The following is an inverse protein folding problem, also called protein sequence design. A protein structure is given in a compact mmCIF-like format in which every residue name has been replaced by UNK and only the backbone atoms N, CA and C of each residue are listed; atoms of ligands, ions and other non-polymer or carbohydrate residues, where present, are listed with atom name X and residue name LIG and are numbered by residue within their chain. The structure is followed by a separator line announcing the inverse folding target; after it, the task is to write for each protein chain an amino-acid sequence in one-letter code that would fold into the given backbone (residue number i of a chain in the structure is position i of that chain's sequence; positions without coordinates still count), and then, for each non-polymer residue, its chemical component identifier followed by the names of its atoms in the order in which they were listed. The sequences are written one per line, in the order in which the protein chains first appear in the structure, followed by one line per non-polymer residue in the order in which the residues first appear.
data_IF_714928651930
#
_entry.id   IF_714928651930
#
_cell.length_a   1.000
_cell.length_b   1.000
_cell.length_c   1.000
_cell.angle_alpha   90.00
_cell.angle_beta   90.00
_cell.angle_gamma   90.00
#
_symmetry.space_group_name_H-M   'P 1'
#
loop_
_entity.id
_entity.type
_entity.pdbx_description
1 polymer ?
#
# COMPACT_ATOMS: atom_id res chain seq x y z
N UNK A 1 -25.59 3.76 31.23
CA UNK A 1 -26.78 3.12 30.90
C UNK A 1 -26.68 1.65 30.40
N UNK A 2 -26.94 0.62 31.69
CA UNK A 2 -26.47 -1.19 30.64
C UNK A 2 -27.92 -1.60 30.23
N UNK A 3 -27.65 -2.18 29.17
CA UNK A 3 -29.10 -3.41 28.54
C UNK A 3 -28.12 -3.91 27.49
N UNK A 4 -28.08 -5.03 27.81
CA UNK A 4 -28.72 -6.32 28.62
C UNK A 4 -28.82 -7.51 27.60
N UNK A 5 -27.85 -8.80 27.84
CA UNK A 5 -28.02 -9.82 27.34
C UNK A 5 -29.57 -10.50 27.79
N UNK A 6 -30.26 -11.04 26.17
CA UNK A 6 -30.94 -12.05 26.43
C UNK A 6 -31.82 -12.32 25.24
N UNK A 7 -31.51 -13.22 23.93
CA UNK A 7 -32.31 -13.95 23.18
C UNK A 7 -31.34 -14.73 22.48
N UNK A 8 -31.14 -16.17 23.00
CA UNK A 8 -30.54 -16.99 22.30
C UNK A 8 -31.52 -18.07 21.96
N UNK A 9 -32.41 -18.85 21.39
CA UNK A 9 -32.98 -20.05 21.74
C UNK A 9 -31.98 -20.99 20.67
N UNK A 10 -31.88 -22.24 21.74
CA UNK A 10 -31.02 -23.40 20.97
C UNK A 10 -31.42 -24.00 19.36
N UNK A 11 -30.43 -24.06 18.35
CA UNK A 11 -30.98 -25.38 17.31
C UNK A 11 -29.82 -26.36 17.70
N UNK A 12 -30.31 -27.93 17.58
CA UNK A 12 -29.63 -28.68 18.21
C UNK A 12 -28.58 -29.24 17.32
N UNK A 13 -27.50 -29.63 18.04
CA UNK A 13 -26.27 -30.57 17.45
C UNK A 13 -26.67 -31.82 17.15
N UNK A 14 -26.63 -32.69 16.11
CA UNK A 14 -26.43 -34.25 15.83
C UNK A 14 -25.52 -34.44 15.61
N UNK A 15 -24.72 -35.17 16.23
CA UNK A 15 -23.45 -35.81 16.11
C UNK A 15 -23.42 -37.02 14.71
N UNK A 16 -23.45 -37.29 13.45
CA UNK A 16 -23.70 -38.33 12.71
C UNK A 16 -21.56 -38.73 11.81
N UNK A 17 -20.91 -39.45 12.61
CA UNK A 17 -19.91 -40.51 11.71
C UNK A 17 -19.91 -40.42 10.13
N UNK A 18 -18.45 -40.45 10.04
CA UNK A 18 -18.10 -41.08 8.88
C UNK A 18 -18.72 -41.23 7.01
N UNK A 19 -17.57 -40.85 6.40
CA UNK A 19 -18.27 -40.93 5.14
C UNK A 19 -18.16 -40.03 3.89
N UNK A 20 -17.24 -39.54 3.07
CA UNK A 20 -17.11 -38.79 1.70
C UNK A 20 -18.87 -38.83 1.28
N UNK A 21 -18.79 -37.43 1.35
CA UNK A 21 -19.56 -36.27 0.51
C UNK A 21 -19.57 -36.04 -1.00
N UNK A 22 -19.64 -36.64 -1.98
CA UNK A 22 -20.26 -36.20 -3.01
C UNK A 22 -20.89 -34.76 -3.36
N UNK A 23 -20.90 -34.03 -3.28
CA UNK A 23 -21.92 -33.08 -3.51
C UNK A 23 -22.46 -32.93 -4.67
N UNK A 24 -23.56 -33.78 -5.07
CA UNK A 24 -24.75 -33.72 -5.64
C UNK A 24 -25.86 -32.26 -5.47
N UNK A 25 -25.63 -31.49 -6.61
CA UNK A 25 -26.36 -30.27 -6.47
C UNK A 25 -27.42 -30.20 -7.61
N UNK A 26 -28.65 -30.51 -7.36
CA UNK A 26 -29.77 -30.64 -8.36
C UNK A 26 -29.93 -29.12 -8.40
N UNK A 27 -30.26 -28.78 -9.68
CA UNK A 27 -30.56 -27.63 -10.22
C UNK A 27 -31.96 -27.37 -10.03
N UNK A 28 -32.39 -26.79 -9.63
CA UNK A 28 -33.82 -26.14 -9.54
C UNK A 28 -34.13 -24.70 -10.04
N UNK A 29 -34.22 -24.68 -11.53
CA UNK A 29 -34.86 -23.84 -12.22
C UNK A 29 -36.02 -22.70 -12.05
N UNK A 30 -36.29 -21.65 -11.63
CA UNK A 30 -37.53 -20.85 -11.04
C UNK A 30 -37.29 -19.79 -12.05
N UNK A 31 -38.29 -19.92 -12.95
CA UNK A 31 -38.81 -18.54 -13.49
C UNK A 31 -38.06 -18.49 -15.10
N UNK A 32 -38.58 -19.05 -16.08
CA UNK A 32 -38.45 -18.72 -17.64
C UNK A 32 -38.01 -17.80 -18.12
N UNK A 33 -36.94 -17.58 -18.83
CA UNK A 33 -37.19 -16.43 -19.95
C UNK A 33 -35.82 -16.88 -20.75
N UNK A 34 -36.02 -17.54 -21.73
CA UNK A 34 -35.29 -17.96 -22.81
C UNK A 34 -34.59 -17.18 -23.45
N UNK A 35 -33.71 -16.17 -22.58
CA UNK A 35 -32.36 -15.61 -23.22
C UNK A 35 -31.63 -16.91 -22.79
N UNK A 36 -30.63 -17.36 -23.87
CA UNK A 36 -29.62 -18.26 -23.48
C UNK A 36 -28.35 -17.89 -22.95
N UNK A 37 -28.27 -17.79 -21.27
CA UNK A 37 -27.20 -17.22 -20.72
C UNK A 37 -26.01 -18.48 -20.59
N UNK A 38 -25.88 -18.44 -21.77
CA UNK A 38 -24.11 -19.28 -22.18
C UNK A 38 -23.25 -18.77 -21.64
N UNK A 39 -22.34 -17.14 -21.91
CA UNK A 39 -21.81 -16.66 -20.68
C UNK A 39 -21.56 -16.61 -19.05
N UNK A 40 -22.75 -16.69 -19.21
CA UNK A 40 -22.97 -16.47 -17.46
C UNK A 40 -21.75 -18.14 -16.53
N UNK A 41 -21.87 -19.10 -17.24
CA UNK A 41 -21.22 -20.19 -16.35
C UNK A 41 -19.91 -19.68 -16.70
N UNK A 42 -19.08 -19.66 -17.64
CA UNK A 42 -17.80 -19.64 -18.12
C UNK A 42 -17.32 -18.15 -17.64
N UNK A 43 -17.42 -16.89 -17.53
CA UNK A 43 -17.29 -16.02 -16.79
C UNK A 43 -17.27 -16.15 -15.57
N UNK A 44 -17.97 -16.58 -15.02
CA UNK A 44 -17.79 -16.87 -13.73
C UNK A 44 -16.83 -18.12 -13.31
N UNK A 45 -17.09 -18.89 -13.95
CA UNK A 45 -16.12 -20.15 -14.03
C UNK A 45 -14.51 -19.36 -13.85
N UNK A 46 -14.59 -18.40 -14.70
CA UNK A 46 -12.41 -17.87 -14.63
C UNK A 46 -12.91 -17.10 -13.61
N UNK A 47 -13.75 -16.18 -13.15
CA UNK A 47 -13.57 -16.12 -11.62
C UNK A 47 -13.97 -17.04 -10.91
N UNK A 48 -13.98 -18.13 -10.60
CA UNK A 48 -13.79 -19.37 -9.92
C UNK A 48 -12.69 -19.58 -9.63
N UNK A 49 -11.62 -20.22 -11.21
CA UNK A 49 -11.12 -20.91 -11.36
C UNK A 49 -9.36 -20.16 -11.23
N UNK A 50 -9.51 -19.46 -10.16
CA UNK A 50 -8.17 -17.99 -9.29
C UNK A 50 -7.80 -17.52 -10.28
N UNK A 51 -8.38 -17.42 -11.74
CA UNK A 51 -7.52 -16.33 -12.31
C UNK A 51 -8.15 -15.01 -12.16
N UNK A 52 -9.34 -14.94 -10.99
CA UNK A 52 -9.78 -13.82 -10.50
C UNK A 52 -10.84 -14.07 -9.39
N UNK A 53 -10.25 -14.49 -8.19
CA UNK A 53 -11.14 -15.75 -7.24
C UNK A 53 -11.32 -14.31 -6.39
N UNK A 54 -10.69 -13.51 -6.48
CA UNK A 54 -11.09 -11.81 -5.89
C UNK A 54 -12.17 -11.50 -6.28
N UNK A 55 -12.34 -11.05 -7.41
CA UNK A 55 -13.75 -10.76 -8.11
C UNK A 55 -15.54 -11.39 -6.96
N UNK A 56 -15.22 -10.75 -5.81
CA UNK A 56 -16.66 -11.48 -5.09
C UNK A 56 -17.83 -11.26 -6.45
N UNK A 57 -18.92 -12.65 -6.51
CA UNK A 57 -19.75 -11.88 -7.36
C UNK A 57 -20.92 -11.46 -6.58
N UNK A 58 -20.63 -11.32 -5.72
CA UNK A 58 -21.69 -10.81 -4.61
C UNK A 58 -20.95 -9.78 -3.83
N UNK A 59 -21.58 -8.94 -3.52
CA UNK A 59 -21.03 -7.33 -2.60
C UNK A 59 -22.58 -7.30 -1.65
N UNK A 60 -22.25 -7.18 -0.34
CA UNK A 60 -23.18 -6.45 0.54
C UNK A 60 -23.29 -5.31 0.31
N UNK A 61 -24.37 -4.31 0.08
CA UNK A 61 -24.57 -3.35 -0.32
C UNK A 61 -24.31 -2.66 1.30
N UNK A 62 -24.25 -0.81 1.21
CA UNK A 62 -24.41 0.05 2.83
C UNK A 62 -25.31 -0.57 2.89
N UNK A 63 -25.37 -0.65 3.96
CA UNK A 63 -26.62 -0.89 4.94
C UNK A 63 -28.35 0.19 4.82
N UNK A 64 -27.61 1.02 3.64
CA UNK A 64 -28.96 1.93 3.60
C UNK A 64 -29.82 1.19 2.39
N UNK A 65 -29.66 0.11 1.85
CA UNK A 65 -30.57 -0.58 0.59
C UNK A 65 -30.85 -1.61 1.55
N UNK A 66 -31.88 -2.11 2.13
CA UNK A 66 -32.30 -3.21 2.18
C UNK A 66 -33.27 -3.64 1.09
N UNK A 67 -32.52 -4.32 0.59
CA UNK A 67 -32.92 -5.19 -0.57
C UNK A 67 -32.52 -6.59 -0.14
N UNK A 68 -33.01 -7.41 -0.33
CA UNK A 68 -33.39 -9.12 0.44
C UNK A 68 -32.09 -9.71 -0.58
N UNK A 69 -31.78 -9.42 -1.91
CA UNK A 69 -31.43 -10.17 -2.33
C UNK A 69 -30.14 -8.87 -2.73
N UNK A 70 -28.86 -10.34 -2.56
CA UNK A 70 -27.51 -9.67 -2.37
C UNK A 70 -27.33 -9.61 -4.16
N UNK A 71 -27.07 -7.79 -4.19
CA UNK A 71 -26.36 -7.74 -5.73
C UNK A 71 -25.48 -8.53 -6.20
N UNK A 72 -25.94 -9.28 -7.43
CA UNK A 72 -25.39 -9.96 -8.53
C UNK A 72 -24.38 -8.84 -9.67
N UNK A 73 -23.41 -8.79 -9.59
CA UNK A 73 -21.95 -8.28 -10.55
C UNK A 73 -22.36 -8.95 -11.87
N UNK A 74 -23.20 -8.11 -12.58
CA UNK A 74 -23.25 -8.21 -14.56
C UNK A 74 -22.07 -8.67 -15.23
N UNK A 75 -22.14 -9.71 -15.74
CA UNK A 75 -20.84 -10.01 -16.67
C UNK A 75 -20.07 -8.69 -17.26
N UNK A 76 -20.82 -7.95 -17.77
CA UNK A 76 -20.37 -6.98 -18.69
C UNK A 76 -19.38 -6.25 -17.86
N UNK A 77 -19.56 -6.00 -16.37
CA UNK A 77 -18.62 -5.31 -15.53
C UNK A 77 -17.56 -6.62 -15.08
N UNK A 78 -17.79 -7.97 -14.73
CA UNK A 78 -16.68 -8.79 -14.44
C UNK A 78 -15.74 -8.64 -15.95
N UNK A 79 -16.45 -8.64 -16.82
CA UNK A 79 -15.62 -8.67 -18.41
C UNK A 79 -14.83 -7.22 -17.94
N UNK A 80 -15.27 -6.22 -17.94
CA UNK A 80 -14.66 -4.69 -18.01
C UNK A 80 -13.20 -4.85 -16.79
N UNK A 81 -13.91 -5.41 -16.12
CA UNK A 81 -12.56 -5.38 -14.89
C UNK A 81 -11.76 -6.46 -14.94
N UNK A 82 -11.92 -7.93 -15.63
CA UNK A 82 -11.04 -8.57 -16.01
C UNK A 82 -9.89 -7.64 -17.46
N UNK A 83 -10.27 -7.09 -18.30
CA UNK A 83 -9.89 -6.47 -19.46
C UNK A 83 -8.81 -5.94 -18.34
N UNK A 84 -9.33 -4.60 -17.35
CA UNK A 84 -8.51 -3.97 -17.21
C UNK A 84 -7.57 -4.31 -15.92
N UNK A 85 -7.63 -5.89 -15.62
CA UNK A 85 -6.07 -6.46 -15.28
C UNK A 85 -5.90 -7.44 -16.32
N UNK A 86 -5.88 -6.82 -17.79
CA UNK A 86 -4.67 -7.29 -18.64
C UNK A 86 -5.50 -8.94 -18.89
N UNK A 87 -6.77 -9.46 -18.66
CA UNK A 87 -7.28 -10.50 -18.86
C UNK A 87 -8.62 -10.15 -19.88
N UNK A 88 -8.38 -11.11 -20.79
CA UNK A 88 -9.29 -11.41 -22.05
C UNK A 88 -10.19 -12.21 -21.65
N UNK A 89 -11.57 -11.93 -21.45
CA UNK A 89 -12.85 -12.67 -20.98
C UNK A 89 -13.90 -12.51 -22.02
N UNK A 90 -13.70 -11.46 -23.01
CA UNK A 90 -14.38 -11.27 -24.04
C UNK A 90 -15.60 -12.44 -24.44
N UNK A 91 -14.90 -13.72 -24.70
CA UNK A 91 -15.54 -14.60 -24.84
C UNK A 91 -15.06 -16.12 -24.51
N UNK A 92 -15.54 -17.25 -24.93
CA UNK A 92 -15.79 -18.38 -23.92
C UNK A 92 -14.46 -19.23 -24.50
N UNK A 93 -13.96 -19.26 -25.69
CA UNK A 93 -13.08 -19.51 -26.38
C UNK A 93 -11.52 -18.78 -25.82
N UNK A 94 -11.81 -17.31 -25.06
CA UNK A 94 -10.98 -16.20 -24.78
C UNK A 94 -10.45 -16.54 -23.26
N UNK A 95 -11.93 -16.97 -22.31
CA UNK A 95 -11.80 -17.92 -21.70
C UNK A 95 -11.13 -18.92 -21.11
N UNK A 96 -10.85 -19.75 -21.87
CA UNK A 96 -9.76 -21.27 -22.45
C UNK A 96 -8.83 -20.98 -22.04
N UNK A 97 -8.37 -20.26 -23.60
CA UNK A 97 -7.30 -20.12 -23.75
C UNK A 97 -6.32 -19.24 -22.74
N UNK A 98 -7.23 -18.13 -21.59
CA UNK A 98 -6.62 -17.60 -20.48
C UNK A 98 -6.51 -18.95 -19.34
N UNK A 99 -7.35 -19.37 -19.26
CA UNK A 99 -6.97 -20.57 -17.87
C UNK A 99 -5.97 -22.18 -18.38
N UNK A 100 -6.17 -22.51 -19.22
CA UNK A 100 -5.12 -23.12 -20.14
C UNK A 100 -3.54 -22.41 -20.31
N UNK A 101 -3.66 -21.37 -20.22
CA UNK A 101 -2.46 -20.65 -20.59
C UNK A 101 -1.60 -20.33 -18.92
N UNK A 102 -2.34 -20.14 -17.89
CA UNK A 102 -2.15 -20.14 -16.99
C UNK A 102 -2.41 -21.91 -16.10
N UNK A 103 -2.94 -22.29 -16.17
CA UNK A 103 -2.67 -24.10 -16.13
C UNK A 103 -1.07 -24.49 -16.61
N UNK A 104 -0.84 -24.16 -17.62
CA UNK A 104 0.85 -24.29 -18.18
C UNK A 104 1.75 -23.43 -17.49
N UNK A 105 1.49 -22.31 -17.45
CA UNK A 105 2.55 -21.49 -16.42
C UNK A 105 2.93 -21.83 -15.07
N UNK A 106 1.49 -22.24 -14.56
CA UNK A 106 2.13 -22.73 -12.97
C UNK A 106 2.52 -23.99 -12.93
N UNK A 107 2.20 -25.27 -13.99
CA UNK A 107 3.21 -26.60 -14.46
C UNK A 107 4.65 -26.03 -14.70
N UNK A 108 5.25 -24.94 -15.01
CA UNK A 108 6.72 -24.55 -15.49
C UNK A 108 6.86 -24.00 -14.38
N UNK A 109 6.22 -23.16 -13.72
CA UNK A 109 6.62 -22.49 -12.22
C UNK A 109 6.71 -22.98 -10.99
N UNK A 110 8.11 -23.72 -10.83
CA UNK A 110 7.83 -24.34 -8.80
C UNK A 110 7.78 -23.65 -7.60
N UNK A 111 8.00 -22.41 -7.95
CA UNK A 111 7.53 -21.17 -6.33
C UNK A 111 6.83 -19.99 -7.29
N UNK A 112 5.81 -19.65 -7.30
CA UNK A 112 5.23 -18.23 -7.37
C UNK A 112 6.63 -17.60 -6.77
N UNK A 113 6.22 -16.42 -7.67
CA UNK A 113 7.04 -15.04 -7.57
C UNK A 113 7.40 -14.16 -6.17
N UNK A 114 6.07 -14.48 -5.78
CA UNK A 114 6.24 -13.73 -4.33
C UNK A 114 5.36 -15.09 -3.44
N UNK A 115 6.18 -15.26 -2.14
CA UNK A 115 5.04 -15.29 -0.94
C UNK A 115 5.01 -15.05 0.09
N UNK A 116 3.80 -14.49 1.03
CA UNK A 116 3.69 -14.20 2.30
C UNK A 116 3.02 -14.92 3.31
N UNK A 117 4.67 -15.49 4.11
CA UNK A 117 4.02 -16.22 5.21
C UNK A 117 4.25 -15.51 6.54
N UNK A 118 3.37 -16.41 7.91
CA UNK A 118 3.35 -15.89 9.15
C UNK A 118 4.86 -16.60 9.23
N UNK A 119 5.90 -16.29 10.15
CA UNK A 119 7.13 -16.33 11.15
C UNK A 119 6.36 -17.61 11.53
N UNK A 120 7.61 -18.28 11.68
CA UNK A 120 7.53 -20.10 11.38
C UNK A 120 6.94 -20.93 10.48
N UNK A 121 6.44 -20.21 9.17
CA UNK A 121 6.03 -21.26 8.34
C UNK A 121 6.89 -22.19 8.04
N UNK A 122 6.52 -23.51 7.82
CA UNK A 122 7.51 -24.25 7.29
C UNK A 122 6.46 -25.48 7.00
N UNK A 123 6.88 -26.46 6.00
CA UNK A 123 7.87 -26.24 5.18
C UNK A 123 7.67 -24.89 3.88
N UNK A 124 8.92 -25.02 2.70
CA UNK A 124 8.28 -24.49 1.67
C UNK A 124 7.94 -25.36 0.71
N UNK A 125 6.75 -25.07 -0.11
CA UNK A 125 5.75 -26.03 -1.33
C UNK A 125 5.89 -25.45 -2.47
N UNK A 126 6.49 -26.53 -3.15
CA UNK A 126 6.22 -26.36 -4.56
C UNK A 126 4.92 -26.12 -5.33
N UNK A 127 4.65 -25.64 -6.39
CA UNK A 127 3.52 -25.33 -6.83
C UNK A 127 3.11 -26.60 -7.62
N UNK A 128 3.52 -27.22 -8.30
CA UNK A 128 3.27 -28.88 -9.00
C UNK A 128 4.24 -30.25 -8.17
N UNK A 129 3.39 -30.14 -7.07
CA UNK A 129 4.09 -31.41 -6.02
C UNK A 129 4.21 -32.42 -7.08
N UNK A 130 3.33 -33.01 -7.73
CA UNK A 130 3.52 -34.45 -8.65
C UNK A 130 4.19 -34.66 -9.66
N UNK A 131 4.61 -33.31 -10.34
CA UNK A 131 5.90 -33.41 -11.54
C UNK A 131 7.59 -33.58 -10.55
N UNK A 132 7.44 -32.73 -9.40
CA UNK A 132 8.29 -32.53 -8.63
C UNK A 132 8.19 -33.49 -7.29
N UNK A 133 7.61 -34.45 -7.02
CA UNK A 133 8.20 -35.66 -6.12
C UNK A 133 9.07 -36.05 -6.79
N UNK A 134 10.10 -36.61 -5.69
CA UNK A 134 11.70 -37.13 -5.15
C UNK A 134 12.45 -36.40 -6.44
N UNK A 135 12.45 -34.76 -6.67
CA UNK A 135 13.73 -34.92 -7.64
C UNK A 135 14.30 -33.90 -6.47
N UNK A 136 16.04 -33.94 -7.33
CA UNK A 136 16.69 -33.54 -6.57
C UNK A 136 16.68 -31.78 -6.67
N UNK A 137 16.86 -31.24 -5.43
CA UNK A 137 16.88 -29.25 -5.43
C UNK A 137 18.20 -28.59 -5.08
N UNK A 138 18.80 -27.36 -5.43
CA UNK A 138 19.48 -26.77 -4.95
C UNK A 138 18.48 -25.61 -4.46
N UNK A 139 18.75 -25.24 -3.64
CA UNK A 139 17.85 -24.04 -2.46
C UNK A 139 18.50 -22.79 -2.29
N UNK A 140 19.36 -21.80 -2.74
CA UNK A 140 19.92 -20.39 -2.46
C UNK A 140 18.95 -19.62 -1.85
N UNK A 141 19.23 -18.97 -0.25
CA UNK A 141 18.37 -18.44 0.03
C UNK A 141 19.31 -17.43 1.06
N UNK A 142 18.93 -16.04 0.81
CA UNK A 142 19.45 -14.87 1.10
C UNK A 142 18.42 -14.09 2.04
N UNK A 143 18.84 -14.02 2.94
CA UNK A 143 18.35 -13.28 4.36
C UNK A 143 18.33 -11.84 3.90
N UNK A 144 17.21 -10.92 4.67
CA UNK A 144 17.19 -9.80 4.99
C UNK A 144 18.41 -8.93 5.21
N UNK A 145 19.07 -9.77 6.28
CA UNK A 145 20.34 -9.66 6.64
C UNK A 145 21.45 -9.48 5.80
N UNK A 146 21.37 -9.85 4.68
CA UNK A 146 22.55 -9.97 3.82
C UNK A 146 22.95 -11.72 3.90
N UNK A 147 23.27 -12.49 5.01
CA UNK A 147 23.54 -13.67 4.63
C UNK A 147 22.89 -14.62 4.02
N UNK A 148 23.66 -15.38 3.39
CA UNK A 148 23.40 -16.10 2.60
C UNK A 148 23.09 -18.01 2.94
N UNK A 149 22.39 -18.95 2.78
CA UNK A 149 22.26 -20.25 3.15
C UNK A 149 22.12 -20.59 1.63
N UNK A 150 22.68 -21.83 1.59
CA UNK A 150 22.46 -22.91 0.85
C UNK A 150 22.31 -24.23 1.11
N UNK A 151 21.11 -24.62 0.74
CA UNK A 151 20.65 -26.74 1.12
C UNK A 151 20.39 -27.28 -0.22
N UNK A 152 20.80 -28.30 -0.11
CA UNK A 152 20.11 -29.64 -1.31
C UNK A 152 19.42 -30.40 -0.88
N UNK A 153 18.67 -30.83 -1.45
CA UNK A 153 17.67 -32.00 -0.42
C UNK A 153 17.39 -33.18 -2.44
N UNK A 154 16.36 -33.48 -1.80
CA UNK A 154 15.46 -34.17 -2.59
C UNK A 154 13.68 -33.48 -1.89
N UNK A 155 13.01 -33.24 -3.18
CA UNK A 155 11.36 -32.56 -2.84
C UNK A 155 10.77 -34.11 -2.14
N UNK A 156 9.86 -33.86 -1.17
CA UNK A 156 9.06 -34.96 -0.75
C UNK A 156 8.07 -35.43 -1.54
N UNK A 157 7.59 -36.39 -0.89
CA UNK A 157 6.28 -36.57 -2.45
C UNK A 157 5.33 -35.57 -1.87
N UNK A 158 5.04 -34.88 -0.99
CA UNK A 158 3.84 -34.29 -0.38
C UNK A 158 4.66 -32.76 -1.38
N UNK A 159 5.50 -32.49 -2.45
CA UNK A 159 6.10 -31.47 -2.98
C UNK A 159 6.37 -30.95 -1.29
N UNK A 160 7.11 -30.78 -0.56
CA UNK A 160 7.75 -29.92 0.65
C UNK A 160 9.40 -30.32 0.18
N UNK A 161 9.62 -28.89 0.85
CA UNK A 161 11.40 -28.67 0.49
C UNK A 161 11.39 -28.12 2.34
N UNK A 162 12.24 -29.30 3.24
CA UNK A 162 12.38 -28.81 4.13
C UNK A 162 12.89 -26.92 4.38
N UNK A 163 12.52 -26.17 4.90
CA UNK A 163 12.96 -24.92 5.14
C UNK A 163 13.08 -24.39 6.52
N UNK A 164 14.53 -24.22 7.07
CA UNK A 164 14.30 -23.24 8.56
C UNK A 164 13.34 -22.34 8.76
N UNK A 165 12.60 -22.44 10.07
CA UNK A 165 11.79 -20.69 10.43
C UNK A 165 12.82 -19.72 10.02
N UNK A 166 12.67 -18.82 9.00
CA UNK A 166 12.86 -17.62 9.07
C UNK A 166 12.73 -16.47 10.05
N UNK A 167 13.39 -15.47 9.99
CA UNK A 167 13.24 -14.32 10.97
C UNK A 167 11.51 -13.54 9.71
N UNK A 168 11.11 -12.32 10.70
CA UNK A 168 9.94 -11.37 9.98
C UNK A 168 10.99 -10.71 8.86
N UNK A 169 10.80 -10.55 7.60
CA UNK A 169 11.73 -9.72 6.99
C UNK A 169 11.22 -9.86 5.61
N UNK A 170 12.00 -9.70 4.62
CA UNK A 170 12.07 -9.99 3.09
C UNK A 170 13.24 -10.47 2.53
N UNK A 171 12.81 -12.00 2.09
CA UNK A 171 14.03 -12.68 1.78
C UNK A 171 13.68 -13.07 0.35
N UNK A 172 15.22 -13.50 -0.76
CA UNK A 172 15.07 -14.23 -1.52
C UNK A 172 15.31 -15.28 -1.84
N UNK A 173 14.53 -16.81 -2.11
CA UNK A 173 14.99 -17.70 -2.68
C UNK A 173 15.04 -17.90 -3.76
N UNK A 174 16.16 -18.64 -3.90
CA UNK A 174 16.54 -19.36 -5.42
C UNK A 174 16.66 -20.86 -5.83
N UNK A 175 15.49 -21.17 -6.10
CA UNK A 175 15.48 -23.02 -6.27
C UNK A 175 15.45 -23.50 -7.59
N UNK A 176 16.81 -24.41 -7.58
CA UNK A 176 16.30 -25.36 -9.37
C UNK A 176 16.15 -26.77 -8.62
N UNK A 177 15.63 -26.92 -9.80
CA UNK A 177 14.77 -28.30 -10.02
C UNK A 177 14.83 -28.84 -11.12
N UNK A 178 15.82 -29.80 -11.45
CA UNK A 178 16.35 -30.59 -12.71
C UNK A 178 16.74 -29.38 -13.67
N UNK A 179 15.99 -29.08 -14.97
CA UNK A 179 16.40 -28.15 -15.90
C UNK A 179 15.87 -26.75 -15.17
N UNK A 180 14.90 -26.45 -14.65
CA UNK A 180 14.33 -25.67 -13.75
C UNK A 180 14.82 -24.28 -13.15
N UNK A 181 14.54 -23.23 -12.85
CA UNK A 181 14.79 -22.29 -12.11
C UNK A 181 13.82 -21.35 -11.68
N UNK A 182 13.41 -21.26 -10.51
CA UNK A 182 12.70 -20.59 -10.02
C UNK A 182 12.59 -19.73 -8.64
N UNK A 183 12.37 -17.98 -9.00
CA UNK A 183 13.36 -16.93 -7.68
C UNK A 183 11.80 -16.55 -6.92
N UNK A 184 11.79 -16.57 -6.24
CA UNK A 184 11.08 -15.75 -4.88
C UNK A 184 11.19 -14.93 -3.39
N UNK A 185 10.96 -13.98 -3.61
CA UNK A 185 10.52 -12.76 -2.60
C UNK A 185 9.61 -13.26 -1.38
N UNK A 186 10.18 -13.94 -0.59
CA UNK A 186 9.73 -14.36 0.69
C UNK A 186 9.61 -13.79 1.42
N UNK A 187 7.95 -13.59 1.82
CA UNK A 187 8.16 -12.18 3.18
C UNK A 187 7.13 -12.86 4.02
N UNK A 188 7.96 -12.69 5.28
CA UNK A 188 7.78 -13.69 6.86
C UNK A 188 7.40 -12.04 7.15
N UNK A 189 5.88 -12.29 7.88
CA UNK A 189 5.52 -11.23 8.27
C UNK A 189 4.98 -12.10 10.09
N UNK A 190 4.92 -11.30 11.05
CA UNK A 190 4.65 -11.30 12.04
C UNK A 190 2.94 -11.27 12.44
N UNK A 191 2.62 -12.46 13.05
CA UNK A 191 1.37 -12.70 13.17
C UNK A 191 0.66 -11.48 13.08
N UNK A 192 0.51 -10.07 14.02
CA UNK A 192 -0.05 -9.14 14.37
C UNK A 192 0.89 -7.92 14.18
N UNK A 193 0.29 -6.95 14.03
CA UNK A 193 0.45 -5.42 14.18
C UNK A 193 0.50 -4.73 15.63
N UNK A 194 1.71 -4.17 16.10
CA UNK A 194 2.61 -3.85 17.40
C UNK A 194 1.00 -3.14 17.44
N UNK A 195 0.41 -3.41 19.08
CA UNK A 195 -0.81 -2.29 19.55
C UNK A 195 -0.05 -1.73 20.29
N UNK A 196 -0.88 -0.78 20.12
CA UNK A 196 -1.10 0.76 21.03
C UNK A 196 -0.93 0.23 22.25
N UNK A 197 -1.43 -0.79 22.97
CA UNK A 197 -1.58 -0.75 24.42
C UNK A 197 0.46 -1.37 24.69
N UNK A 198 0.73 -1.81 23.75
CA UNK A 198 2.50 -2.16 24.28
C UNK A 198 3.26 -1.08 24.03
N UNK A 199 3.19 -0.26 22.82
CA UNK A 199 3.64 1.13 23.09
C UNK A 199 3.63 2.13 24.07
N UNK A 200 2.14 2.12 24.84
CA UNK A 200 1.82 3.02 25.84
C UNK A 200 1.49 1.87 26.92
N UNK A 201 2.46 0.70 27.48
CA UNK A 201 2.75 -0.15 28.43
C UNK A 201 1.62 -0.72 29.33
N UNK A 202 0.49 -1.30 28.52
CA UNK A 202 -1.04 -1.07 29.48
C UNK A 202 -1.69 0.04 29.59
N UNK A 203 -1.19 1.12 29.03
CA UNK A 203 -1.58 2.76 29.90
C UNK A 203 -2.47 3.17 29.13
N UNK A 204 -3.91 3.48 29.35
CA UNK A 204 -4.68 4.52 28.18
C UNK A 204 -4.02 5.36 27.64
N UNK A 205 -4.13 6.10 26.63
CA UNK A 205 -3.87 6.94 25.95
C UNK A 205 -4.64 8.14 25.16
N UNK A 206 -4.61 9.56 25.04
CA UNK A 206 -5.43 9.97 24.62
C UNK A 206 -4.31 11.21 23.46
N UNK A 207 -4.97 11.44 22.53
CA UNK A 207 -4.26 12.00 21.39
C UNK A 207 -4.94 12.97 20.79
N UNK A 208 -4.44 14.26 19.88
CA UNK A 208 -5.47 15.13 19.56
C UNK A 208 -5.17 14.78 17.98
N UNK A 209 -6.05 15.36 17.48
CA UNK A 209 -6.66 14.90 15.43
C UNK A 209 -6.26 16.38 15.03
N UNK A 210 -5.58 16.99 14.46
CA UNK A 210 -5.79 17.85 13.42
C UNK A 210 -5.68 17.88 11.99
N UNK A 211 -6.26 18.95 11.31
CA UNK A 211 -5.79 19.15 9.87
C UNK A 211 -4.51 19.94 9.56
N UNK A 212 -3.64 19.53 9.59
CA UNK A 212 -2.21 20.63 10.03
C UNK A 212 -2.14 21.77 8.35
N UNK A 213 -2.69 21.72 7.71
CA UNK A 213 -2.91 22.81 6.44
C UNK A 213 -3.54 23.93 6.90
N UNK A 214 -4.79 23.61 8.28
CA UNK A 214 -5.41 24.43 8.83
C UNK A 214 -5.33 25.38 10.18
N UNK A 215 -3.97 24.48 10.69
CA UNK A 215 -3.29 25.46 11.48
C UNK A 215 -2.47 26.70 11.35
N UNK A 216 -2.91 27.97 12.19
CA UNK A 216 -2.81 29.18 11.90
C UNK A 216 -1.59 29.59 13.42
N UNK A 217 -0.31 29.97 12.69
CA UNK A 217 0.42 30.43 13.65
C UNK A 217 1.50 31.63 13.85
N UNK A 218 1.83 32.24 14.96
CA UNK A 218 2.39 33.75 14.33
C UNK A 218 3.29 33.59 13.45
N UNK A 219 3.82 32.31 13.02
CA UNK A 219 5.02 32.78 11.82
C UNK A 219 5.23 31.97 10.68
N UNK A 220 4.07 30.74 10.73
CA UNK A 220 3.92 30.41 9.32
C UNK A 220 3.49 30.94 8.30
N UNK A 221 3.94 30.91 6.62
CA UNK A 221 3.52 31.67 5.55
C UNK A 221 2.15 31.23 5.10
N UNK A 222 0.99 31.17 5.85
CA UNK A 222 -0.21 31.22 6.00
C UNK A 222 -1.08 29.25 5.49
N UNK A 223 -0.30 29.15 5.71
CA UNK A 223 -0.91 27.21 5.97
C UNK A 223 0.26 26.91 6.95
N UNK A 224 -0.28 25.36 8.07
CA UNK A 224 0.19 25.25 8.89
C UNK A 224 1.40 24.19 8.37
N UNK A 225 2.60 24.59 9.07
CA UNK A 225 3.69 24.02 8.50
C UNK A 225 4.54 22.68 9.46
N UNK A 226 5.65 22.01 9.58
CA UNK A 226 6.39 20.94 10.22
C UNK A 226 6.73 21.21 11.30
N UNK A 227 7.54 22.78 11.49
CA UNK A 227 7.03 23.45 12.89
C UNK A 227 6.00 23.55 13.64
N UNK A 228 5.33 24.25 13.39
CA UNK A 228 3.75 24.30 13.72
C UNK A 228 3.33 22.51 14.15
N UNK A 229 3.63 21.22 13.32
CA UNK A 229 3.45 20.58 14.22
C UNK A 229 4.23 20.16 15.30
N UNK A 230 6.06 20.44 15.00
CA UNK A 230 6.51 20.01 16.12
C UNK A 230 5.98 20.54 17.55
N UNK A 231 5.64 21.98 17.59
CA UNK A 231 5.13 23.01 18.29
C UNK A 231 3.84 22.33 19.03
N UNK A 232 3.00 22.37 18.30
CA UNK A 232 1.48 20.98 19.14
C UNK A 232 2.14 19.76 19.79
N UNK A 233 2.88 19.22 19.14
CA UNK A 233 3.25 17.53 19.62
C UNK A 233 3.89 18.03 20.97
N UNK A 234 4.67 18.96 21.08
CA UNK A 234 5.55 19.17 22.29
C UNK A 234 4.31 19.68 22.82
N UNK A 235 3.51 20.93 22.97
CA UNK A 235 2.50 21.00 23.93
C UNK A 235 1.18 20.00 24.09
N UNK A 236 1.01 19.58 23.16
CA UNK A 236 -0.06 18.50 23.53
C UNK A 236 0.55 17.55 24.60
N UNK A 237 2.37 17.06 24.51
CA UNK A 237 3.00 16.35 25.07
C UNK A 237 2.99 16.47 26.74
N UNK A 238 3.20 17.79 26.59
CA UNK A 238 3.85 18.03 28.03
C UNK A 238 2.10 18.14 29.04
N UNK A 239 1.25 17.98 28.24
CA UNK A 239 -0.46 17.63 28.86
C UNK A 239 -0.81 16.52 28.74
N UNK A 240 0.32 15.58 28.62
CA UNK A 240 0.12 14.08 28.62
C UNK A 240 -0.66 13.40 27.70
N UNK A 241 -0.90 13.96 26.34
CA UNK A 241 -1.35 13.58 25.11
C UNK A 241 -0.24 12.71 24.65
N UNK A 242 -0.77 11.40 24.27
CA UNK A 242 0.02 10.15 23.97
C UNK A 242 0.07 10.24 22.19
N UNK A 243 -0.63 10.87 21.05
CA UNK A 243 -0.03 11.12 20.07
C UNK A 243 -0.51 12.41 19.49
N UNK A 244 -0.74 13.00 18.13
CA UNK A 244 -0.89 14.04 17.19
C UNK A 244 -0.91 13.08 15.68
N UNK A 245 -2.28 13.04 15.62
CA UNK A 245 -2.59 12.79 13.96
C UNK A 245 -2.97 13.57 13.14
N UNK A 246 -2.87 13.62 11.97
CA UNK A 246 -2.28 14.82 10.77
C UNK A 246 -3.10 14.31 10.14
N UNK A 247 -4.18 15.04 8.61
CA UNK A 247 -4.06 14.85 7.64
C UNK A 247 -2.94 13.62 7.01
N UNK A 248 -3.36 13.36 6.09
CA UNK A 248 -2.14 12.89 4.67
C UNK A 248 -1.38 13.37 4.25
N UNK A 249 0.09 13.87 4.66
CA UNK A 249 1.20 14.73 4.10
C UNK A 249 1.65 14.64 2.50
N UNK A 250 0.91 13.81 1.89
CA UNK A 250 1.39 13.35 0.22
C UNK A 250 1.44 14.60 -0.44
N UNK A 251 2.24 14.21 -1.33
CA UNK A 251 2.77 15.23 -2.56
C UNK A 251 0.92 15.25 -3.42
N UNK A 252 0.57 16.87 -3.50
CA UNK A 252 -0.34 17.46 -4.75
C UNK A 252 0.25 18.68 -5.16
N UNK A 253 -0.70 18.71 -6.47
CA UNK A 253 -0.31 19.66 -7.48
C UNK A 253 -0.20 20.94 -6.21
N UNK A 254 -1.35 21.01 -5.44
CA UNK A 254 -1.85 22.38 -4.42
C UNK A 254 -2.14 23.22 -5.39
N UNK A 255 -3.25 23.03 -6.81
CA UNK A 255 -3.71 24.08 -7.60
C UNK A 255 -5.17 23.34 -7.05
N UNK A 256 -6.39 24.82 -7.71
CA UNK A 256 -7.55 25.04 -7.37
C UNK A 256 -8.33 23.25 -7.91
N UNK A 257 -9.29 22.85 -7.01
CA UNK A 257 -9.73 21.38 -7.51
C UNK A 257 -8.91 20.19 -6.39
N UNK A 258 -7.59 20.06 -6.75
CA UNK A 258 -6.37 19.28 -6.67
C UNK A 258 -5.17 19.66 -5.73
N UNK A 259 -6.22 20.40 -4.21
CA UNK A 259 -5.83 20.44 -3.26
C UNK A 259 -6.02 18.99 -1.90
N UNK A 260 -7.22 18.15 -2.03
CA UNK A 260 -7.53 17.04 -1.46
C UNK A 260 -6.53 16.45 -0.95
N UNK A 261 -5.78 16.09 -0.03
CA UNK A 261 -5.35 15.42 0.89
C UNK A 261 -5.16 13.83 1.03
N UNK A 262 -6.39 13.40 -0.27
CA UNK A 262 -6.84 11.79 -0.76
C UNK A 262 -7.44 11.79 -2.07
N UNK A 263 -6.48 12.58 -2.49
CA UNK A 263 -6.55 12.31 -4.35
C UNK A 263 -4.81 12.67 -4.42
N UNK A 264 -4.08 12.55 -3.66
CA UNK A 264 -2.57 12.92 -3.97
C UNK A 264 -1.96 12.43 -5.68
N UNK A 265 -0.75 12.90 -5.51
CA UNK A 265 -0.08 12.69 -6.83
C UNK A 265 0.76 10.91 -6.52
N UNK A 266 1.30 11.10 -5.36
CA UNK A 266 1.99 9.95 -5.05
C UNK A 266 1.71 9.76 -3.56
N UNK A 267 1.74 8.66 -3.46
CA UNK A 267 1.57 8.00 -1.81
C UNK A 267 2.90 8.26 -0.74
N UNK A 268 4.06 8.02 -2.11
CA UNK A 268 5.24 8.08 -1.03
C UNK A 268 6.19 9.01 -0.96
N UNK A 269 6.11 10.23 -1.48
CA UNK A 269 6.59 11.58 -1.58
C UNK A 269 5.59 12.47 -0.27
N UNK A 270 6.61 13.35 -0.09
CA UNK A 270 5.55 14.49 1.36
C UNK A 270 5.59 15.67 0.35
N UNK A 271 4.51 16.77 0.51
CA UNK A 271 4.41 17.82 -0.02
C UNK A 271 5.12 18.63 0.47
N UNK A 272 5.92 19.63 -0.50
CA UNK A 272 6.61 20.58 0.18
C UNK A 272 5.85 21.57 0.55
N UNK A 273 4.80 21.87 0.62
CA UNK A 273 4.06 23.25 0.96
C UNK A 273 4.17 22.80 2.55
N UNK A 274 4.28 21.97 3.06
CA UNK A 274 4.77 21.64 4.65
C UNK A 274 5.77 22.20 5.16
N UNK A 275 6.81 22.37 4.38
CA UNK A 275 8.27 22.87 4.38
C UNK A 275 7.99 24.10 4.99
N UNK A 276 8.56 24.42 6.97
CA UNK A 276 8.79 26.06 7.05
C UNK A 276 10.53 26.22 6.62
N UNK A 277 10.04 27.74 5.60
CA UNK A 277 11.20 27.81 4.96
C UNK A 277 11.69 28.47 5.82
N UNK A 278 11.46 29.13 7.04
CA UNK A 278 12.86 29.82 7.96
C UNK A 278 13.23 29.00 8.66
N UNK A 279 13.01 27.72 8.60
CA UNK A 279 14.01 26.47 9.57
C UNK A 279 14.81 25.82 8.56
N UNK A 280 15.01 26.42 7.79
CA UNK A 280 15.75 25.85 6.63
C UNK A 280 17.25 26.59 6.90
N UNK A 281 18.56 25.63 7.48
CA UNK A 281 19.95 26.06 7.04
C UNK A 281 20.24 27.13 6.24
N UNK A 282 19.93 27.04 5.33
CA UNK A 282 20.98 27.99 3.72
C UNK A 282 19.98 29.16 4.04
N UNK A 283 19.17 29.25 4.77
CA UNK A 283 18.42 30.61 4.97
C UNK A 283 19.24 31.61 5.30
N UNK A 284 20.41 31.73 6.10
CA UNK A 284 21.21 32.20 6.85
C UNK A 284 22.36 32.65 5.98
N UNK A 285 22.66 31.41 4.74
CA UNK A 285 23.81 31.91 3.48
C UNK A 285 23.14 32.57 2.60
N UNK A 286 21.81 32.88 2.47
CA UNK A 286 20.84 33.39 1.28
C UNK A 286 20.66 34.75 1.79
N UNK A 287 20.81 35.94 1.47
CA UNK A 287 20.69 37.19 1.46
C UNK A 287 19.56 37.41 0.09
N UNK A 288 19.86 36.55 -0.55
CA UNK A 288 18.36 36.53 -1.95
C UNK A 288 16.99 36.01 -0.92
N UNK A 289 17.30 35.04 -0.75
CA UNK A 289 16.26 34.43 0.07
C UNK A 289 15.55 35.38 1.54
N UNK A 290 16.75 35.99 2.31
CA UNK A 290 15.82 36.78 3.37
C UNK A 290 15.38 37.83 3.18
N UNK A 291 15.60 38.93 1.79
CA UNK A 291 15.20 39.61 1.15
C UNK A 291 13.84 39.56 0.83
N UNK A 292 13.60 38.22 0.00
CA UNK A 292 12.54 37.86 -0.40
C UNK A 292 11.03 37.48 0.72
N UNK A 293 11.81 37.02 1.55
CA UNK A 293 11.42 37.15 3.35
C UNK A 293 10.65 38.39 3.55
N UNK A 294 11.44 39.13 3.55
CA UNK A 294 11.41 40.44 4.02
C UNK A 294 10.70 41.33 3.05
N UNK A 295 10.50 40.93 1.77
CA UNK A 295 9.56 42.32 1.00
C UNK A 295 8.26 41.38 0.51
N UNK A 296 8.15 39.84 1.51
CA UNK A 296 6.60 38.80 1.64
C UNK A 296 6.24 39.57 2.40
N UNK A 297 6.56 39.92 3.69
CA UNK A 297 5.96 40.22 4.78
C UNK A 297 4.17 40.72 4.89
N UNK A 298 3.68 41.45 3.98
CA UNK A 298 2.65 42.01 3.90
C UNK A 298 1.94 40.83 3.24
N UNK A 299 2.40 40.21 2.47
CA UNK A 299 1.73 39.08 1.54
C UNK A 299 1.49 37.80 2.40
N UNK A 300 2.59 37.58 3.23
CA UNK A 300 2.51 36.41 4.34
C UNK A 300 1.13 37.29 5.44
N UNK A 301 1.52 38.49 5.44
CA UNK A 301 -0.02 38.64 6.78
C UNK A 301 -1.29 38.46 5.99
N UNK A 302 -1.52 39.08 4.40
CA UNK A 302 -2.47 38.83 3.92
C UNK A 302 -2.99 36.98 4.38
N UNK A 303 -2.07 36.16 3.62
CA UNK A 303 -2.22 34.93 3.26
C UNK A 303 -2.81 34.27 4.75
N UNK A 304 -2.48 34.94 6.18
CA UNK A 304 -2.62 34.66 7.05
C UNK A 304 -4.13 34.92 7.51
N UNK A 305 -4.32 35.61 7.51
CA UNK A 305 -5.54 36.49 7.81
C UNK A 305 -6.84 36.20 6.54
N UNK A 306 -6.63 34.93 5.85
CA UNK A 306 -7.78 34.69 5.20
C UNK A 306 -8.38 33.28 5.71
N UNK A 307 -9.68 33.31 5.45
CA UNK A 307 -11.00 32.19 6.35
C UNK A 307 -10.45 30.59 5.79
N UNK A 308 -9.68 30.50 4.44
CA UNK A 308 -9.29 29.54 3.45
C UNK A 308 -7.74 29.81 2.80
N UNK A 309 -7.31 28.73 3.30
CA UNK A 309 -6.12 28.29 2.76
C UNK A 309 -5.49 28.61 1.74
N UNK A 310 -4.96 29.45 0.75
CA UNK A 310 -4.87 30.44 -0.68
C UNK A 310 -3.60 28.83 -1.06
N UNK A 311 -3.91 27.57 -1.57
CA UNK A 311 -2.55 27.26 -1.60
C UNK A 311 -1.88 27.23 -3.05
N UNK A 312 -2.06 27.97 -3.49
CA UNK A 312 -1.39 28.73 -5.08
C UNK A 312 -0.79 29.28 -4.84
N UNK A 313 -1.56 30.53 -4.27
CA UNK A 313 -0.57 31.68 -3.51
C UNK A 313 0.95 31.31 -2.39
N UNK A 314 0.50 30.15 -1.19
CA UNK A 314 1.36 29.99 -0.61
C UNK A 314 2.19 29.51 -1.16
N UNK A 315 2.24 28.02 -2.32
CA UNK A 315 3.24 27.37 -2.69
C UNK A 315 3.95 28.36 -3.87
N UNK A 316 3.53 29.44 -4.68
CA UNK A 316 4.33 30.17 -5.17
C UNK A 316 5.28 30.92 -4.35
N UNK A 317 4.91 31.41 -3.21
CA UNK A 317 6.11 32.18 -2.45
C UNK A 317 6.69 30.87 -2.08
N UNK A 318 6.44 30.12 -1.29
CA UNK A 318 7.23 29.22 -0.66
C UNK A 318 8.18 27.99 -1.68
N UNK A 319 7.87 27.94 -2.81
CA UNK A 319 8.44 28.27 -3.62
C UNK A 319 9.72 28.85 -4.46
N UNK A 320 9.51 30.37 -4.54
CA UNK A 320 10.34 31.07 -5.03
C UNK A 320 11.15 31.33 -3.81
N UNK A 321 11.05 30.67 -2.74
CA UNK A 321 12.05 31.07 -1.58
C UNK A 321 12.98 29.58 -1.41
N UNK A 322 12.56 28.66 -1.90
CA UNK A 322 13.01 27.40 -1.73
C UNK A 322 14.29 27.33 -3.01
N UNK A 323 13.39 27.83 -3.93
CA UNK A 323 14.55 28.34 -5.31
C UNK A 323 15.81 28.74 -4.54
N UNK A 324 15.81 29.74 -4.28
CA UNK A 324 17.29 30.78 -3.57
C UNK A 324 17.54 29.85 -2.19
N UNK A 325 17.05 29.20 -1.54
CA UNK A 325 17.72 28.16 -0.30
C UNK A 325 18.21 27.15 -1.13
N UNK A 326 18.07 26.63 -2.17
CA UNK A 326 18.86 25.69 -2.65
C UNK A 326 19.57 25.95 -3.93
N UNK A 327 19.88 27.28 -4.48
CA UNK A 327 21.05 27.78 -5.27
C UNK A 327 22.11 28.19 -3.66
N UNK A 328 21.70 28.58 -2.35
CA UNK A 328 22.55 28.57 -1.43
C UNK A 328 23.33 27.01 -0.76
N UNK A 329 21.83 25.79 -1.34
CA UNK A 329 22.52 24.75 -0.57
C UNK A 329 24.03 24.51 -1.79
N UNK A 330 23.75 24.49 -3.05
CA UNK A 330 24.61 24.05 -4.10
C UNK A 330 25.50 24.65 -4.30
N UNK A 331 26.19 26.14 -3.37
CA UNK A 331 27.04 26.50 -2.95
C UNK A 331 27.59 25.86 -1.67
N UNK A 332 27.42 25.08 -1.06
CA UNK A 332 28.03 24.37 0.14
C UNK A 332 29.09 23.74 -0.29
N UNK A 333 30.60 23.30 0.31
CA UNK A 333 31.53 22.31 -0.09
C UNK A 333 30.45 21.17 -0.32
N UNK A 334 30.76 20.19 -1.41
CA UNK A 334 29.97 19.24 -1.62
C UNK A 334 30.54 17.56 -0.43
N UNK A 335 31.44 17.95 0.03
CA UNK A 335 32.27 17.21 1.23
C UNK A 335 31.53 17.70 2.44
N UNK A 336 30.91 18.73 2.48
CA UNK A 336 29.91 18.74 3.49
C UNK A 336 29.42 18.33 4.38
N UNK A 337 28.61 17.97 5.73
CA UNK A 337 28.00 16.97 6.23
C UNK A 337 26.25 17.47 5.22
N UNK A 338 26.12 18.33 5.04
CA UNK A 338 24.60 18.82 4.44
C UNK A 338 24.67 18.25 2.82
N UNK A 339 25.91 18.46 2.26
CA UNK A 339 25.64 17.28 0.95
C UNK A 339 25.74 16.27 1.42
N UNK A 340 26.60 16.02 2.28
CA UNK A 340 26.25 13.90 2.44
C UNK A 340 25.45 13.08 2.61
N UNK A 341 24.22 14.53 3.72
CA UNK A 341 23.35 13.84 3.97
C UNK A 341 21.82 13.81 3.02
N UNK A 342 22.26 14.86 2.17
CA UNK A 342 21.81 15.00 0.64
C UNK A 342 21.60 13.64 0.29
N UNK A 343 23.01 13.64 -0.77
CA UNK A 343 23.57 12.46 -1.34
C UNK A 343 23.07 10.98 -0.50
N UNK A 344 22.87 10.82 0.62
CA UNK A 344 22.59 9.29 1.37
C UNK A 344 20.54 9.67 1.57
N UNK A 345 20.17 10.28 1.07
CA UNK A 345 18.59 10.51 1.08
C UNK A 345 18.62 10.48 -0.50
N UNK A 346 19.52 11.16 -1.42
CA UNK A 346 18.80 10.55 -2.89
C UNK A 346 18.85 9.13 -2.90
N UNK A 347 19.79 8.76 -2.97
CA UNK A 347 20.33 7.11 -2.72
C UNK A 347 19.35 6.18 -1.93
N UNK A 348 19.42 6.36 -1.06
CA UNK A 348 18.46 5.87 -0.36
C UNK A 348 16.66 5.60 -0.93
N UNK A 349 16.47 6.39 -1.64
CA UNK A 349 14.87 6.76 -2.21
C UNK A 349 14.84 6.55 -3.54
N UNK A 350 16.04 6.30 -4.00
CA UNK A 350 16.12 5.65 -5.77
C UNK A 350 16.06 4.52 -5.76
N UNK A 351 15.13 3.86 -6.67
CA UNK A 351 14.92 4.60 -8.31
C UNK A 351 13.10 5.99 -8.08
N UNK A 352 12.70 5.86 -7.11
CA UNK A 352 11.44 6.27 -6.89
C UNK A 352 11.94 8.19 -7.06
N UNK A 353 12.27 8.30 -5.98
CA UNK A 353 12.52 9.35 -6.26
C UNK A 353 12.79 10.13 -7.37
N UNK A 354 13.62 10.35 -7.74
CA UNK A 354 14.41 9.99 -9.43
C UNK A 354 13.04 10.28 -10.63
N UNK A 355 12.52 9.16 -10.30
CA UNK A 355 10.76 8.93 -10.82
C UNK A 355 9.63 10.10 -10.90
N UNK A 356 9.51 10.36 -9.84
CA UNK A 356 8.91 11.05 -9.14
C UNK A 356 9.41 12.90 -9.40
N UNK A 357 10.70 13.03 -8.98
CA UNK A 357 10.64 14.28 -9.51
C UNK A 357 11.10 14.91 -10.89
N UNK A 358 11.14 13.27 -11.56
CA UNK A 358 11.08 14.29 -13.20
C UNK A 358 9.64 13.86 -13.75
N UNK A 359 8.90 13.70 -13.25
CA UNK A 359 7.44 14.19 -13.64
C UNK A 359 7.14 15.22 -13.05
N UNK A 360 7.19 15.92 -11.87
CA UNK A 360 7.16 16.93 -10.87
C UNK A 360 7.84 18.53 -12.38
N UNK A 361 9.00 17.97 -12.64
CA UNK A 361 9.78 18.97 -13.10
C UNK A 361 9.15 19.09 -14.54
N UNK A 362 8.26 18.63 -15.63
CA UNK A 362 7.22 18.08 -16.19
C UNK A 362 6.10 19.06 -16.13
N UNK A 363 5.33 18.19 -15.28
CA UNK A 363 4.39 18.71 -14.86
C UNK A 363 4.26 20.22 -14.43
N UNK A 364 5.08 20.84 -13.73
CA UNK A 364 5.57 22.09 -13.20
C UNK A 364 6.17 22.98 -13.99
N UNK A 365 6.47 23.33 -15.04
CA UNK A 365 6.92 24.03 -15.81
C UNK A 365 7.57 25.02 -15.09
N UNK A 366 7.16 25.86 -14.27
CA UNK A 366 7.31 27.30 -13.51
C UNK A 366 7.46 27.36 -12.31
N UNK A 367 7.84 26.11 -11.55
CA UNK A 367 8.45 25.50 -10.74
C UNK A 367 10.04 25.25 -10.40
#
# INVERSE_FOLDING_TARGET
MVLGKDHLAPAAFEDLDGGHRHLRVELVDVAGNEERDFHASFVARLCRCGAASYLRPRCLPPRSRASPSRPITSDRTRIAILRALGIDASSEAACEAELARRAEQERKTPLAPVAVVPEGATPLLVSSPDIFRDVPYELVLALESGETRTSSGRVRADGAIALASLPAGYHTLKLRLRDREAEQLRIVAPARCVHPSEVLAGKRGVGITLQLYSVASERNQGIGDFTDLATIARWAGERGASFVGVNPLHALRNIAGEISPYSPITRLFKNPIYLDVEAIPELRESERARALLRSSREEIAQLRATDRVQYERVQALKMSILAELHRAFERLPEGSQRWRAYRAFVAEQDPELTAFVSFQARANPEL
#
